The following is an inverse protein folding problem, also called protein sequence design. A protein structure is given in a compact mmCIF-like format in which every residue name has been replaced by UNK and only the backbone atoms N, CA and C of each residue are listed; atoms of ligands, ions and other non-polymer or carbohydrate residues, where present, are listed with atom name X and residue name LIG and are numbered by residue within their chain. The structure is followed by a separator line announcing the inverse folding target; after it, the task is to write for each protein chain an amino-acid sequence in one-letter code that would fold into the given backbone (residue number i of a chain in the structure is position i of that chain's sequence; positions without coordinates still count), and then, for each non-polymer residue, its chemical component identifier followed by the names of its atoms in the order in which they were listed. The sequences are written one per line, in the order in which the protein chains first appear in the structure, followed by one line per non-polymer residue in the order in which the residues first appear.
data_IF_408444933852
#
_entry.id   IF_408444933852
#
_cell.length_a   1.000
_cell.length_b   1.000
_cell.length_c   1.000
_cell.angle_alpha   90.00
_cell.angle_beta   90.00
_cell.angle_gamma   90.00
#
_symmetry.space_group_name_H-M   'P 1'
#
loop_
_entity.id
_entity.type
_entity.pdbx_description
1 polymer ?
#
# COMPACT_ATOMS: atom_id res chain seq x y z
N UNK A 1 9.20 -6.42 10.91
CA UNK A 1 8.67 -7.50 10.59
C UNK A 1 7.20 -7.55 9.47
N UNK A 2 7.27 -7.40 8.02
CA UNK A 2 5.58 -7.02 7.50
C UNK A 2 4.87 -8.32 7.09
N UNK A 3 5.54 -9.50 7.23
CA UNK A 3 4.36 -10.66 7.20
C UNK A 3 4.49 -11.20 5.68
N UNK A 4 5.91 -10.93 5.04
CA UNK A 4 6.14 -11.39 3.79
C UNK A 4 5.79 -12.64 3.95
N UNK A 5 6.11 -13.71 4.54
CA UNK A 5 6.56 -15.08 5.13
C UNK A 5 5.01 -15.44 5.24
N UNK A 6 4.02 -14.83 5.51
CA UNK A 6 2.53 -15.38 5.39
C UNK A 6 2.01 -15.10 3.91
N UNK A 7 2.68 -13.78 3.50
CA UNK A 7 2.04 -13.84 1.55
C UNK A 7 3.06 -15.31 1.00
N UNK A 8 4.12 -15.22 0.85
CA UNK A 8 4.48 -16.52 0.43
C UNK A 8 3.68 -18.10 0.47
N UNK A 9 3.89 -17.95 2.35
CA UNK A 9 3.32 -19.25 2.59
C UNK A 9 1.44 -19.40 1.74
N UNK A 10 0.60 -18.84 1.76
CA UNK A 10 -0.66 -17.86 0.64
C UNK A 10 -0.60 -18.50 -0.69
N UNK A 11 0.77 -17.94 -1.07
CA UNK A 11 0.99 -17.78 -2.43
C UNK A 11 0.78 -19.09 -3.17
N UNK A 12 1.84 -20.11 -2.13
CA UNK A 12 2.37 -21.45 -2.43
C UNK A 12 1.23 -22.72 -2.23
N UNK A 13 0.32 -21.70 -0.82
CA UNK A 13 -1.15 -22.75 -0.81
C UNK A 13 -1.87 -22.51 -1.53
N UNK A 14 -2.15 -21.59 -2.16
CA UNK A 14 -2.83 -21.53 -3.24
C UNK A 14 -2.94 -22.09 -4.70
N UNK A 15 -1.38 -22.11 -4.73
CA UNK A 15 -0.78 -22.81 -6.52
C UNK A 15 -1.39 -24.11 -6.39
N UNK A 16 -0.88 -24.44 -4.63
CA UNK A 16 -1.55 -26.16 -4.34
C UNK A 16 -2.89 -26.51 -4.91
N UNK A 17 -3.74 -25.67 -4.44
CA UNK A 17 -5.11 -25.94 -4.79
C UNK A 17 -5.53 -25.60 -5.77
N UNK A 18 -4.66 -24.68 -6.52
CA UNK A 18 -5.30 -24.55 -7.68
C UNK A 18 -4.62 -25.77 -8.79
N UNK A 19 -3.37 -26.38 -8.73
CA UNK A 19 -2.16 -27.36 -9.34
C UNK A 19 -3.88 -28.56 -9.50
N UNK A 20 -4.53 -28.84 -8.40
CA UNK A 20 -5.40 -29.98 -8.19
C UNK A 20 -6.17 -30.05 -8.88
N UNK A 21 -7.03 -28.59 -8.97
CA UNK A 21 -7.94 -27.83 -10.22
C UNK A 21 -7.54 -27.73 -11.52
N UNK A 22 -6.73 -28.23 -11.95
CA UNK A 22 -6.35 -27.57 -13.08
C UNK A 22 -6.52 -27.70 -14.50
N UNK A 23 -7.42 -29.21 -13.85
CA UNK A 23 -7.91 -30.05 -15.24
C UNK A 23 -9.69 -29.34 -15.55
N UNK A 24 -9.93 -28.44 -14.48
CA UNK A 24 -11.45 -27.82 -14.00
C UNK A 24 -11.54 -26.15 -14.41
N UNK A 25 -10.12 -25.70 -14.51
CA UNK A 25 -9.93 -24.23 -14.93
C UNK A 25 -10.08 -23.84 -16.63
N UNK A 26 -9.96 -22.97 -16.89
CA UNK A 26 -10.49 -22.26 -18.14
C UNK A 26 -9.97 -21.54 -18.61
N UNK A 27 -8.45 -20.85 -18.08
CA UNK A 27 -7.79 -20.46 -17.61
C UNK A 27 -6.34 -20.64 -17.46
N UNK A 28 -5.47 -19.03 -17.03
CA UNK A 28 -3.96 -19.56 -16.93
C UNK A 28 -3.89 -19.11 -15.57
N UNK A 29 -3.73 -19.74 -14.08
CA UNK A 29 -3.58 -18.70 -13.28
C UNK A 29 -1.78 -18.51 -12.95
N UNK A 30 -0.80 -17.66 -12.80
CA UNK A 30 0.68 -17.14 -13.21
C UNK A 30 1.11 -16.98 -11.57
N UNK A 31 1.65 -17.07 -10.64
CA UNK A 31 2.37 -16.88 -9.69
C UNK A 31 3.14 -16.07 -9.78
N UNK A 32 3.52 -14.38 -9.43
CA UNK A 32 4.60 -14.10 -9.00
C UNK A 32 4.92 -13.50 -7.43
N UNK A 33 6.41 -14.30 -7.43
CA UNK A 33 7.04 -13.99 -6.13
C UNK A 33 8.13 -13.12 -6.00
N UNK A 34 7.50 -11.88 -5.71
CA UNK A 34 8.20 -10.13 -5.76
C UNK A 34 9.57 -10.40 -5.00
N UNK A 35 10.54 -10.12 -5.11
CA UNK A 35 11.54 -9.86 -4.28
C UNK A 35 11.48 -8.11 -3.81
N UNK A 36 11.67 -7.68 -2.77
CA UNK A 36 12.75 -6.38 -2.99
C UNK A 36 11.52 -4.97 -2.41
N UNK A 37 10.29 -5.96 -2.45
CA UNK A 37 8.69 -4.72 -1.95
C UNK A 37 9.48 -3.81 -1.08
N UNK A 38 9.81 -4.00 -0.34
CA UNK A 38 10.72 -2.77 1.39
C UNK A 38 11.39 -2.04 0.37
N UNK A 39 11.63 -1.79 -0.64
CA UNK A 39 12.48 -0.90 -0.99
C UNK A 39 11.61 -0.33 -2.19
N UNK A 40 10.21 -1.01 -2.69
CA UNK A 40 9.83 -0.07 -3.74
C UNK A 40 10.32 -0.20 -5.27
N UNK A 41 11.14 -1.37 -5.24
CA UNK A 41 11.65 -1.56 -6.31
C UNK A 41 11.22 -3.01 -7.03
N UNK A 42 10.91 -4.10 -6.38
CA UNK A 42 10.68 -5.39 -7.22
C UNK A 42 9.96 -5.44 -8.12
N UNK A 43 8.72 -4.62 -7.98
CA UNK A 43 7.59 -4.85 -9.11
C UNK A 43 8.43 -3.85 -10.37
N UNK A 44 9.30 -2.91 -10.12
CA UNK A 44 10.08 -2.23 -11.36
C UNK A 44 10.80 -3.50 -12.09
N UNK A 45 11.52 -3.80 -11.29
CA UNK A 45 12.90 -5.56 -11.70
C UNK A 45 12.08 -5.98 -12.64
N UNK A 46 11.00 -6.66 -12.19
CA UNK A 46 10.14 -7.77 -12.62
C UNK A 46 9.60 -7.16 -13.65
N UNK A 47 8.63 -5.99 -13.85
CA UNK A 47 8.20 -5.46 -14.89
C UNK A 47 9.30 -5.18 -16.09
N UNK A 48 10.67 -4.49 -15.93
CA UNK A 48 11.74 -4.55 -16.53
C UNK A 48 12.41 -5.44 -17.31
N UNK A 49 12.27 -6.92 -17.02
CA UNK A 49 12.51 -8.19 -16.92
C UNK A 49 11.66 -8.91 -17.89
N UNK A 50 10.74 -8.21 -18.09
CA UNK A 50 9.69 -8.67 -19.33
C UNK A 50 8.63 -9.26 -18.53
N UNK A 51 8.59 -9.73 -17.30
CA UNK A 51 7.62 -10.60 -17.05
C UNK A 51 6.15 -10.35 -17.16
N UNK A 52 5.49 -9.12 -17.48
CA UNK A 52 4.38 -8.79 -18.07
C UNK A 52 4.20 -9.70 -19.29
N UNK A 53 5.30 -9.04 -20.11
CA UNK A 53 5.07 -9.35 -21.81
C UNK A 53 5.31 -10.76 -22.20
N UNK A 54 5.49 -11.59 -21.02
CA UNK A 54 6.11 -12.93 -21.16
C UNK A 54 4.49 -13.47 -20.79
N UNK A 55 3.99 -13.32 -20.02
CA UNK A 55 2.75 -14.04 -18.87
C UNK A 55 1.57 -13.28 -19.85
N UNK A 56 1.50 -12.51 -20.12
CA UNK A 56 0.31 -11.33 -20.52
C UNK A 56 -0.48 -11.45 -19.76
N UNK A 57 -0.96 -11.17 -18.43
CA UNK A 57 -2.02 -11.43 -17.33
C UNK A 57 -3.22 -10.24 -18.17
N UNK A 58 -4.66 -10.97 -18.43
CA UNK A 58 -5.65 -9.91 -17.84
C UNK A 58 -6.31 -9.66 -16.67
N UNK A 59 -5.73 -9.71 -15.59
CA UNK A 59 -5.84 -9.49 -14.35
C UNK A 59 -4.67 -9.75 -13.37
N UNK A 60 -4.27 -9.21 -12.60
CA UNK A 60 -3.63 -9.37 -11.41
C UNK A 60 -4.03 -8.69 -9.77
N UNK A 61 -3.80 -9.68 -8.69
CA UNK A 61 -4.53 -9.65 -7.57
C UNK A 61 -3.40 -10.03 -6.89
N UNK A 62 -3.33 -9.42 -5.39
CA UNK A 62 -2.56 -9.46 -4.59
C UNK A 62 -3.30 -9.29 -2.79
N UNK A 63 -2.70 -9.74 -1.86
CA UNK A 63 -3.15 -9.95 -0.57
C UNK A 63 -1.99 -9.69 0.50
N UNK A 64 -2.03 -8.62 1.06
CA UNK A 64 -1.57 -8.21 2.45
C UNK A 64 -1.75 -8.45 3.87
N UNK A 65 -1.48 -9.17 4.46
CA UNK A 65 -1.76 -8.61 6.15
C UNK A 65 -1.77 -7.67 6.47
N UNK A 66 -3.06 -7.38 7.57
CA UNK A 66 -3.55 -6.16 8.15
C UNK A 66 -4.36 -6.35 8.98
N UNK A 67 -4.28 -5.26 10.20
CA UNK A 67 -4.60 -4.96 11.51
C UNK A 67 -5.58 -5.37 12.41
N UNK A 68 -6.76 -6.14 10.84
CA UNK A 68 -8.14 -6.67 11.21
C UNK A 68 -7.91 -7.51 11.56
N UNK A 69 -9.26 -8.27 12.25
CA UNK A 69 -9.34 -9.70 13.08
C UNK A 69 -9.23 -10.87 11.59
N UNK A 70 -8.87 -11.92 12.92
CA UNK A 70 -8.20 -13.02 11.89
C UNK A 70 -9.14 -13.66 11.06
N UNK A 71 -9.49 -13.85 9.88
CA UNK A 71 -10.81 -14.52 9.22
C UNK A 71 -11.48 -13.13 8.49
N UNK A 72 -10.68 -11.84 9.00
CA UNK A 72 -11.92 -11.13 7.64
C UNK A 72 -10.68 -10.37 6.63
N UNK A 73 -11.79 -9.76 5.78
CA UNK A 73 -10.85 -8.97 4.90
C UNK A 73 -11.23 -7.41 4.92
N UNK A 74 -10.23 -6.73 4.09
CA UNK A 74 -10.65 -5.15 4.15
C UNK A 74 -10.29 -5.10 2.73
N UNK A 75 -11.43 -4.58 1.75
CA UNK A 75 -10.77 -4.28 0.25
C UNK A 75 -11.00 -2.89 -0.13
N UNK A 76 -10.37 -2.49 -1.00
CA UNK A 76 -9.75 -1.09 -1.61
C UNK A 76 -10.58 -0.52 -2.72
N UNK A 77 -11.97 -0.60 -3.48
CA UNK A 77 -12.68 -0.39 -4.32
C UNK A 77 -12.43 0.98 -4.78
N UNK A 78 -11.65 1.48 -5.38
CA UNK A 78 -11.59 3.11 -5.84
C UNK A 78 -10.46 3.71 -5.00
N UNK A 79 -9.81 3.33 -3.80
CA UNK A 79 -8.67 3.41 -2.95
C UNK A 79 -7.52 2.42 -2.80
N UNK A 80 -6.90 2.50 -1.69
CA UNK A 80 -5.55 2.09 -1.83
C UNK A 80 -4.34 2.59 -0.95
N UNK A 81 -3.12 2.53 -1.25
CA UNK A 81 -2.17 3.18 -0.49
C UNK A 81 -1.59 4.68 -1.59
N UNK A 82 -1.22 5.25 -0.32
CA UNK A 82 -0.84 6.53 -1.22
C UNK A 82 0.58 6.21 -2.14
N UNK A 83 0.73 7.43 -3.32
CA UNK A 83 2.43 7.06 -3.84
C UNK A 83 3.37 8.30 -2.54
N UNK A 84 4.18 8.27 -3.55
CA UNK A 84 5.60 8.88 -2.98
C UNK A 84 6.41 9.68 -3.43
N UNK A 85 6.85 10.88 -3.24
CA UNK A 85 7.17 11.67 -3.73
C UNK A 85 8.59 12.39 -2.72
N UNK A 86 9.32 13.30 -3.17
CA UNK A 86 10.47 13.99 -2.26
C UNK A 86 11.14 15.10 -3.16
N UNK A 87 11.59 15.98 -2.46
CA UNK A 87 11.85 17.34 -3.28
C UNK A 87 13.66 17.37 -2.41
N UNK A 88 14.70 17.22 -3.17
CA UNK A 88 15.73 17.12 -2.76
C UNK A 88 16.62 19.31 -2.59
N UNK A 89 16.44 19.83 -1.49
CA UNK A 89 16.76 20.88 -1.55
C UNK A 89 18.22 21.29 -1.18
N UNK A 90 18.87 22.02 -1.39
CA UNK A 90 20.58 22.67 -1.35
C UNK A 90 20.46 24.01 -0.78
N UNK A 91 20.77 23.91 0.75
CA UNK A 91 21.36 25.56 0.97
C UNK A 91 22.70 25.67 0.95
N UNK A 92 23.21 26.90 0.83
CA UNK A 92 24.44 27.46 0.88
C UNK A 92 25.23 28.45 1.22
N UNK A 93 26.31 28.52 1.55
CA UNK A 93 27.07 29.77 2.44
C UNK A 93 26.54 29.91 3.88
N UNK A 94 27.58 30.75 3.99
CA UNK A 94 27.03 30.92 6.09
C UNK A 94 25.89 30.93 6.70
N UNK A 95 25.74 30.31 7.90
CA UNK A 95 24.50 29.65 8.21
C UNK A 95 23.34 28.85 7.65
N UNK A 96 23.93 27.86 6.89
CA UNK A 96 22.95 27.11 5.68
C UNK A 96 22.83 26.20 7.01
N UNK A 97 23.66 25.72 7.99
CA UNK A 97 22.51 24.98 9.11
C UNK A 97 21.49 25.60 9.17
N UNK A 98 21.73 26.74 10.47
CA UNK A 98 20.36 27.22 11.19
C UNK A 98 18.96 27.56 10.00
N UNK A 99 19.59 27.92 8.74
CA UNK A 99 18.20 27.87 7.68
C UNK A 99 17.92 26.56 6.94
N UNK A 100 18.10 25.46 6.99
CA UNK A 100 18.19 24.24 7.04
C UNK A 100 17.03 23.79 7.97
N UNK A 101 17.32 23.78 8.92
CA UNK A 101 17.05 23.48 10.98
C UNK A 101 15.34 24.05 10.65
N UNK A 102 15.12 25.31 10.27
CA UNK A 102 14.00 26.59 10.61
C UNK A 102 13.23 25.44 9.21
N UNK A 103 13.70 25.72 8.12
CA UNK A 103 13.38 25.03 6.51
C UNK A 103 12.70 23.42 6.95
N UNK A 104 13.39 22.44 7.65
CA UNK A 104 13.17 21.30 7.62
C UNK A 104 11.51 21.62 8.82
N UNK A 105 12.12 22.25 9.62
CA UNK A 105 10.17 22.48 10.90
C UNK A 105 9.33 23.14 9.99
N UNK A 106 9.42 24.38 8.84
CA UNK A 106 8.68 24.42 8.05
C UNK A 106 7.61 23.25 7.13
N UNK A 107 8.90 22.35 6.67
CA UNK A 107 8.37 21.65 5.68
C UNK A 107 7.32 20.48 6.65
N UNK A 108 8.01 20.31 8.00
CA UNK A 108 7.34 19.26 8.92
C UNK A 108 5.92 19.24 9.18
N UNK A 109 5.57 21.07 9.43
CA UNK A 109 4.31 21.59 9.44
C UNK A 109 3.28 21.30 7.96
N UNK A 110 3.32 21.42 6.99
CA UNK A 110 2.66 20.85 5.95
C UNK A 110 1.88 19.29 6.35
N UNK A 111 2.15 18.49 7.16
CA UNK A 111 1.65 17.24 7.69
C UNK A 111 0.46 17.72 8.06
N UNK A 112 -0.40 17.05 8.03
CA UNK A 112 -1.92 17.07 8.58
C UNK A 112 -2.74 15.58 9.32
N UNK A 113 -1.31 14.79 9.04
CA UNK A 113 -1.39 13.58 9.67
C UNK A 113 -0.38 13.21 10.60
N UNK A 114 -0.25 12.87 11.98
CA UNK A 114 0.46 12.17 12.06
C UNK A 114 0.57 10.75 12.51
N UNK A 115 2.24 9.95 12.48
CA UNK A 115 2.31 8.49 12.61
C UNK A 115 1.37 8.22 14.14
N UNK A 116 0.67 6.82 14.49
CA UNK A 116 0.75 6.18 15.23
C UNK A 116 1.36 5.98 15.85
N UNK A 117 1.38 6.00 17.67
CA UNK A 117 2.04 6.12 18.49
C UNK A 117 1.84 4.61 19.53
N UNK A 118 0.34 4.94 19.78
CA UNK A 118 -0.16 4.10 20.86
C UNK A 118 -0.81 2.84 19.88
N UNK A 119 -1.73 1.59 20.81
CA UNK A 119 -2.61 1.14 20.12
C UNK A 119 -4.09 2.03 19.44
N UNK A 120 -4.36 2.90 20.34
CA UNK A 120 -5.47 3.60 20.52
C UNK A 120 -5.19 4.78 19.17
N UNK A 121 -3.76 5.32 19.01
CA UNK A 121 -4.03 5.77 17.66
C UNK A 121 -4.10 4.98 15.97
N UNK A 122 -3.73 3.44 16.39
CA UNK A 122 -3.89 2.47 15.28
C UNK A 122 -5.16 2.41 15.32
N UNK A 123 -6.22 2.14 16.55
CA UNK A 123 -7.61 1.92 16.35
C UNK A 123 -8.82 2.88 15.85
N UNK A 124 -7.90 3.91 15.80
CA UNK A 124 -8.45 5.29 15.50
C UNK A 124 -7.90 4.91 13.75
N UNK A 125 -6.75 4.91 13.71
CA UNK A 125 -6.76 5.31 11.96
C UNK A 125 -7.74 4.11 11.17
N UNK A 126 -7.28 2.88 11.82
CA UNK A 126 -8.17 2.09 11.13
C UNK A 126 -9.62 2.71 10.52
N UNK A 127 -10.37 2.54 12.13
CA UNK A 127 -11.92 3.21 11.95
C UNK A 127 -11.92 4.48 10.88
N UNK A 128 -10.89 5.58 11.07
CA UNK A 128 -10.98 6.13 9.98
C UNK A 128 -10.73 6.19 8.13
N UNK A 129 -9.58 5.38 8.09
CA UNK A 129 -9.62 4.73 6.67
C UNK A 129 -10.83 3.82 6.42
N UNK A 130 -11.59 3.34 7.12
CA UNK A 130 -12.89 2.28 7.35
C UNK A 130 -14.25 3.74 6.80
N UNK A 131 -13.94 4.99 7.00
CA UNK A 131 -14.73 5.92 7.10
C UNK A 131 -14.97 6.64 6.29
N UNK A 132 -16.22 6.40 5.54
CA UNK A 132 -16.68 7.10 4.04
C UNK A 132 -16.82 9.19 4.15
N UNK A 133 -15.72 9.06 3.48
CA UNK A 133 -15.26 10.68 3.47
C UNK A 133 -15.17 11.31 5.17
N UNK A 134 -14.34 10.64 5.40
CA UNK A 134 -13.59 10.63 6.56
C UNK A 134 -12.39 11.88 6.81
N UNK A 135 -11.76 11.71 7.75
CA UNK A 135 -10.48 12.86 7.99
C UNK A 135 -9.46 12.18 6.68
N UNK A 136 -9.47 11.06 6.62
CA UNK A 136 -8.29 10.22 5.25
C UNK A 136 -8.69 10.54 4.51
N UNK A 137 -9.64 11.01 3.59
CA UNK A 137 -9.94 11.66 2.13
C UNK A 137 -9.12 12.12 1.96
N UNK A 138 -8.81 13.14 2.58
CA UNK A 138 -7.43 13.96 1.93
C UNK A 138 -6.20 14.31 3.02
N UNK A 139 -5.45 14.15 3.05
CA UNK A 139 -4.05 13.92 4.05
C UNK A 139 -2.66 14.61 3.13
N UNK A 140 -2.15 14.43 3.87
CA UNK A 140 -0.23 15.19 3.34
C UNK A 140 0.32 14.44 4.56
N UNK A 141 1.12 13.75 4.49
CA UNK A 141 2.39 13.08 5.47
C UNK A 141 3.77 13.62 4.58
N UNK A 142 4.91 14.13 5.76
CA UNK A 142 5.67 14.84 4.94
C UNK A 142 6.72 14.75 6.17
N UNK A 143 7.84 14.04 5.89
CA UNK A 143 8.82 14.08 6.81
C UNK A 143 10.31 14.56 5.74
N UNK A 144 10.46 15.52 6.81
CA UNK A 144 11.95 16.27 6.06
C UNK A 144 13.08 16.37 7.07
N UNK A 145 14.31 16.07 6.65
CA UNK A 145 15.72 16.02 7.45
C UNK A 145 17.02 16.64 6.40
N UNK A 146 17.71 17.25 7.69
CA UNK A 146 18.90 18.04 6.75
C UNK A 146 19.88 16.88 7.36
N UNK A 147 20.76 17.42 5.72
CA UNK A 147 22.39 16.54 6.35
C UNK A 147 23.03 17.34 6.15
N UNK A 148 24.48 17.58 6.31
CA UNK A 148 26.09 18.16 5.70
C UNK A 148 26.05 17.51 4.65
N UNK A 149 26.57 18.46 3.76
CA UNK A 149 27.11 18.28 2.45
C UNK A 149 28.72 18.17 2.21
N UNK A 150 29.30 18.21 1.02
CA UNK A 150 30.22 18.70 0.75
C UNK A 150 30.56 20.37 0.52
N UNK A 151 31.65 20.93 1.17
CA UNK A 151 31.96 22.24 0.75
C UNK A 151 31.17 23.07 1.77
N UNK A 152 30.48 22.63 3.34
CA UNK A 152 29.97 23.28 4.00
C UNK A 152 28.29 23.61 3.89
N UNK A 153 27.85 23.23 3.04
CA UNK A 153 26.85 23.13 2.02
C UNK A 153 25.37 22.41 2.69
N UNK A 154 24.20 22.40 3.47
CA UNK A 154 23.51 21.53 3.58
C UNK A 154 22.68 21.38 2.87
N UNK A 155 22.02 19.78 2.69
CA UNK A 155 21.15 19.30 2.01
C UNK A 155 19.83 18.95 3.16
N UNK A 156 18.91 19.43 2.05
CA UNK A 156 17.51 19.07 3.14
C UNK A 156 16.49 18.24 2.48
N UNK A 157 16.10 16.92 2.63
CA UNK A 157 15.36 15.94 2.17
C UNK A 157 13.58 15.95 2.67
N UNK A 158 12.85 16.54 1.78
CA UNK A 158 11.85 16.35 2.31
C UNK A 158 10.68 15.33 1.16
N UNK A 159 10.57 13.94 2.14
CA UNK A 159 9.85 12.56 1.74
C UNK A 159 8.30 12.68 1.92
N UNK A 160 7.31 12.89 1.10
CA UNK A 160 5.93 13.14 1.59
C UNK A 160 5.29 12.19 1.01
N UNK A 161 3.61 11.87 1.04
CA UNK A 161 2.79 11.17 1.03
C UNK A 161 1.47 11.97 1.03
N UNK A 162 0.73 11.82 -0.02
CA UNK A 162 -0.09 12.63 -0.13
C UNK A 162 -1.49 11.84 -0.78
N UNK A 163 -2.91 11.88 -0.36
CA UNK A 163 -3.56 11.22 -0.97
C UNK A 163 -4.95 12.75 -0.87
N UNK A 164 -5.74 12.57 -2.10
CA UNK A 164 -5.67 11.97 -3.50
C UNK A 164 -3.95 12.26 -4.16
N UNK A 165 -3.83 11.51 -4.97
CA UNK A 165 -2.65 11.56 -5.87
C UNK A 165 -2.42 12.97 -6.53
N UNK A 166 -3.46 12.57 -6.92
CA UNK A 166 -3.62 14.45 -7.61
C UNK A 166 -2.85 15.75 -6.88
N UNK A 167 -3.09 15.65 -5.60
CA UNK A 167 -2.12 16.60 -4.91
C UNK A 167 -0.95 16.63 -4.68
N UNK A 168 -0.05 15.94 -5.71
CA UNK A 168 1.45 16.15 -5.77
C UNK A 168 1.70 17.10 -6.83
N UNK A 169 1.22 18.16 -8.01
CA UNK A 169 1.45 19.39 -8.08
C UNK A 169 1.75 20.16 -6.98
N UNK A 170 0.31 20.33 -6.57
CA UNK A 170 -0.01 21.35 -5.06
C UNK A 170 1.79 21.10 -4.30
N UNK A 171 1.88 20.34 -3.28
CA UNK A 171 2.23 19.96 -2.88
C UNK A 171 3.92 19.79 -3.34
N UNK A 172 4.45 20.15 -4.35
CA UNK A 172 5.44 20.72 -5.46
C UNK A 172 5.69 22.06 -5.08
N UNK A 173 4.82 22.62 -5.66
CA UNK A 173 4.56 23.99 -5.23
C UNK A 173 4.59 25.07 -4.14
N UNK A 174 3.98 24.23 -2.78
CA UNK A 174 4.04 24.45 -1.36
C UNK A 174 5.56 24.08 -0.95
N UNK A 175 6.31 23.25 -1.59
CA UNK A 175 8.20 23.00 -1.37
C UNK A 175 8.51 24.33 -2.34
N UNK A 176 8.05 24.54 -2.97
CA UNK A 176 8.95 25.72 -3.84
C UNK A 176 8.46 27.16 -3.42
N UNK A 177 7.52 27.73 -2.96
CA UNK A 177 7.38 28.33 -2.02
C UNK A 177 8.22 28.08 -0.66
N UNK A 178 7.79 27.49 0.01
CA UNK A 178 8.69 27.59 0.98
C UNK A 178 10.24 27.80 1.08
N UNK A 179 11.04 27.22 -0.02
CA UNK A 179 12.30 27.12 -0.46
C UNK A 179 12.48 28.47 -0.78
N UNK A 180 11.87 29.14 -2.10
CA UNK A 180 11.95 30.62 -1.91
C UNK A 180 12.04 31.71 -1.24
N UNK A 181 11.80 31.19 0.39
CA UNK A 181 12.12 32.13 1.19
C UNK A 181 13.80 32.10 1.80
N UNK A 182 14.67 31.57 1.15
CA UNK A 182 15.47 31.66 1.37
C UNK A 182 16.71 31.50 0.28
N UNK A 183 17.24 33.00 -0.26
CA UNK A 183 17.57 33.03 -1.51
C UNK A 183 18.81 32.18 -1.79
N UNK A 184 19.52 31.53 -1.31
CA UNK A 184 20.39 30.87 -1.60
C UNK A 184 20.09 29.07 -1.46
N UNK A 185 19.04 28.32 -1.42
CA UNK A 185 18.31 27.32 -1.87
C UNK A 185 17.89 26.98 -3.01
N UNK A 186 17.57 25.62 -3.52
CA UNK A 186 17.77 25.36 -4.82
C UNK A 186 16.92 24.01 -4.32
N UNK A 187 15.47 23.83 -4.68
CA UNK A 187 15.07 22.72 -4.77
C UNK A 187 14.95 21.75 -6.29
N UNK A 188 14.91 20.39 -6.33
CA UNK A 188 14.79 19.04 -7.43
C UNK A 188 13.69 18.37 -6.90
N UNK A 189 12.92 18.37 -7.72
CA UNK A 189 11.91 16.60 -7.40
C UNK A 189 12.52 16.09 -8.71
N UNK A 190 12.30 14.63 -8.48
CA UNK A 190 12.48 13.50 -9.66
C UNK A 190 11.36 14.09 -10.50
N UNK A 191 11.87 13.50 -11.60
CA UNK A 191 10.42 13.64 -12.89
C UNK A 191 9.38 13.33 -12.53
N UNK A 192 9.37 11.75 -12.19
CA UNK A 192 7.96 11.09 -11.47
C UNK A 192 7.56 10.87 -10.13
N UNK A 193 6.50 11.02 -9.62
CA UNK A 193 6.60 10.29 -8.13
C UNK A 193 6.63 8.78 -8.18
N UNK A 194 6.64 8.58 -7.57
CA UNK A 194 6.32 6.90 -7.57
C UNK A 194 4.62 7.21 -7.08
N UNK A 195 3.90 6.13 -7.90
CA UNK A 195 2.58 6.19 -7.88
C UNK A 195 2.05 5.67 -6.89
N UNK A 196 0.54 6.28 -6.67
CA UNK A 196 -0.49 5.31 -5.64
C UNK A 196 -0.48 4.18 -6.06
N UNK A 197 -0.55 2.96 -5.07
CA UNK A 197 -1.40 2.16 -5.70
C UNK A 197 -3.09 2.02 -5.38
N UNK A 198 -4.05 1.72 -6.53
CA UNK A 198 -5.28 2.41 -6.37
C UNK A 198 -5.60 1.37 -6.92
N UNK A 199 -6.75 0.27 -6.73
CA UNK A 199 -7.43 -0.91 -6.82
C UNK A 199 -8.94 0.25 -7.82
N UNK A 200 -8.79 -0.46 -9.07
CA UNK A 200 -9.85 -0.15 -10.07
C UNK A 200 -11.29 -0.64 -8.89
N UNK A 201 -12.18 0.59 -9.08
CA UNK A 201 -13.16 0.46 -8.14
C UNK A 201 -14.40 -0.69 -8.84
N UNK A 202 -14.70 -1.00 -10.17
CA UNK A 202 -15.21 -2.25 -10.23
C UNK A 202 -14.31 -4.08 -10.10
N UNK A 203 -13.22 -4.48 -10.38
CA UNK A 203 -12.43 -5.14 -9.93
C UNK A 203 -12.30 -5.67 -8.00
N UNK A 204 -12.34 -4.10 -7.71
CA UNK A 204 -12.85 -3.86 -6.29
C UNK A 204 -13.84 -4.19 -5.85
N UNK A 205 -14.93 -4.01 -5.80
CA UNK A 205 -16.37 -4.28 -5.55
C UNK A 205 -16.34 -6.17 -6.33
N UNK A 206 -16.30 -6.57 -7.23
CA UNK A 206 -16.42 -8.00 -7.68
C UNK A 206 -15.39 -8.92 -6.68
N UNK A 207 -14.39 -8.45 -6.06
CA UNK A 207 -13.88 -9.28 -4.86
C UNK A 207 -14.11 -8.84 -3.59
N UNK A 208 -15.23 -7.97 -3.39
CA UNK A 208 -15.69 -7.49 -1.99
C UNK A 208 -17.12 -8.57 -2.81
N UNK A 209 -17.64 -8.73 -3.12
CA UNK A 209 -19.22 -9.15 -3.14
C UNK A 209 -18.64 -10.40 -3.35
N UNK A 210 -17.56 -10.99 -3.89
CA UNK A 210 -17.20 -12.64 -3.52
C UNK A 210 -16.96 -12.89 -2.28
N UNK A 211 -16.30 -12.17 -1.71
CA UNK A 211 -16.01 -12.71 -0.42
C UNK A 211 -17.14 -12.50 0.74
N UNK A 212 -17.91 -11.71 1.01
CA UNK A 212 -18.65 -11.58 1.20
C UNK A 212 -19.71 -12.69 1.06
N UNK A 213 -20.53 -13.17 0.23
CA UNK A 213 -21.00 -14.68 -0.44
C UNK A 213 -20.67 -15.59 0.63
N UNK A 214 -19.23 -15.76 -0.07
CA UNK A 214 -17.99 -17.14 0.92
C UNK A 214 -18.40 -16.72 2.21
N UNK A 215 -18.07 -15.48 2.94
CA UNK A 215 -17.79 -15.78 4.06
C UNK A 215 -18.77 -14.70 4.94
N UNK A 216 -19.68 -14.26 4.74
CA UNK A 216 -20.36 -13.55 5.54
C UNK A 216 -20.23 -12.15 5.05
N UNK A 217 -21.20 -11.19 5.15
CA UNK A 217 -20.86 -9.32 5.05
C UNK A 217 -19.96 -9.05 6.52
N UNK A 218 -19.84 -9.42 7.52
CA UNK A 218 -19.44 -8.85 8.67
C UNK A 218 -18.00 -9.39 8.68
N UNK A 219 -17.70 -10.12 7.67
CA UNK A 219 -16.39 -10.66 7.54
C UNK A 219 -15.31 -9.63 6.12
N UNK A 220 -16.18 -8.72 5.91
CA UNK A 220 -15.71 -8.05 4.91
C UNK A 220 -15.79 -6.50 4.95
N UNK A 221 -14.75 -5.26 4.89
CA UNK A 221 -15.12 -4.49 5.49
C UNK A 221 -14.37 -3.53 4.48
N UNK A 222 -14.79 -2.32 4.17
CA UNK A 222 -14.23 -1.52 2.59
C UNK A 222 -13.88 -0.30 3.17
N UNK A 223 -12.34 -0.43 2.77
CA UNK A 223 -11.35 0.66 2.92
C UNK A 223 -11.78 2.40 2.08
N UNK A 224 -11.98 3.07 2.59
CA UNK A 224 -12.38 4.25 2.06
C UNK A 224 -11.79 5.27 1.73
N UNK A 225 -10.29 5.31 2.66
CA UNK A 225 -8.61 6.05 2.41
C UNK A 225 -7.92 5.23 2.20
N UNK A 226 -6.66 6.03 1.57
CA UNK A 226 -5.61 5.35 1.89
C UNK A 226 -4.82 5.19 3.51
N UNK A 227 -4.04 4.45 3.68
CA UNK A 227 -3.28 4.09 4.75
C UNK A 227 -2.19 5.65 4.72
N UNK A 228 -2.35 6.83 5.47
CA UNK A 228 -0.77 7.43 5.04
C UNK A 228 0.00 7.13 5.08
N UNK A 229 0.91 6.47 6.17
CA UNK A 229 2.28 5.88 6.45
C UNK A 229 2.62 4.94 5.72
N UNK A 230 2.22 4.05 4.97
CA UNK A 230 2.74 2.97 3.56
C UNK A 230 2.66 3.37 2.50
N UNK A 231 3.30 2.49 2.04
CA UNK A 231 3.74 2.27 0.55
C UNK A 231 3.32 1.03 -0.45
N UNK A 232 3.25 0.73 -1.83
CA UNK A 232 3.54 -0.78 -1.99
C UNK A 232 3.38 -0.55 -3.58
N UNK A 233 4.49 -1.27 -3.81
CA UNK A 233 4.87 -1.21 -5.59
C UNK A 233 3.79 -1.80 -6.75
N UNK A 234 2.92 -2.57 -5.79
CA UNK A 234 2.20 -3.34 -6.42
C UNK A 234 1.22 -2.35 -7.64
N UNK A 235 1.49 -0.74 -6.62
CA UNK A 235 0.91 0.23 -7.61
C UNK A 235 1.84 -0.48 -9.10
N UNK A 236 2.86 -0.34 -9.40
CA UNK A 236 3.09 -0.79 -10.56
C UNK A 236 2.61 -1.26 -11.73
N UNK A 237 2.19 -2.73 -11.05
CA UNK A 237 1.45 -3.70 -11.76
C UNK A 237 -0.02 -2.69 -12.27
N UNK A 238 -0.38 -2.17 -11.37
CA UNK A 238 -1.79 -2.19 -11.48
C UNK A 238 -1.99 -0.84 -12.36
N UNK A 239 -0.78 -0.08 -12.80
CA UNK A 239 -1.15 0.67 -13.88
C UNK A 239 -1.09 0.25 -15.44
N UNK A 240 -0.56 -1.28 -15.29
CA UNK A 240 -0.43 -1.67 -16.78
C UNK A 240 -1.68 -3.20 -16.35
N UNK A 241 -2.17 -3.51 -15.57
CA UNK A 241 -3.32 -5.11 -15.72
C UNK A 241 -3.96 -4.34 -14.60
N UNK A 242 -5.19 -4.07 -15.02
CA UNK A 242 -6.37 -4.53 -13.94
C UNK A 242 -5.87 -5.25 -12.87
N UNK A 243 -6.45 -4.79 -11.35
CA UNK A 243 -6.70 -6.19 -10.59
C UNK A 243 -7.28 -5.85 -9.13
N UNK A 244 -6.43 -6.62 -8.31
CA UNK A 244 -7.00 -6.32 -6.89
C UNK A 244 -5.76 -5.86 -5.87
N UNK A 245 -6.04 -5.25 -4.66
CA UNK A 245 -4.84 -5.50 -3.71
C UNK A 245 -6.44 -5.65 -2.27
N UNK A 246 -5.94 -6.41 -1.42
CA UNK A 246 -7.16 -6.86 -0.26
C UNK A 246 -5.95 -7.10 0.92
N UNK A 247 -6.51 -6.70 2.00
CA UNK A 247 -5.64 -7.06 3.38
C UNK A 247 -6.59 -8.17 3.96
N UNK A 248 -5.95 -8.60 4.02
CA UNK A 248 -6.11 -10.13 5.48
C UNK A 248 -6.20 -9.58 6.70
N UNK A 249 -7.23 -9.86 7.24
CA UNK A 249 -6.76 -9.69 8.94
C UNK A 249 -6.16 -10.88 9.16
N UNK A 250 -5.37 -10.11 10.43
CA UNK A 250 -4.21 -11.06 10.88
C UNK A 250 -3.98 -11.27 12.79
N UNK A 251 -4.94 -10.14 12.84
CA UNK A 251 -5.11 -10.08 14.74
C UNK A 251 -5.80 -11.01 15.43
N UNK A 252 -5.34 -11.66 16.10
CA UNK A 252 -5.89 -12.46 17.37
C UNK A 252 -6.89 -12.13 17.89
N UNK A 253 -7.97 -12.79 18.34
CA UNK A 253 -8.84 -12.13 18.88
C UNK A 253 -8.63 -11.78 20.84
N UNK A 254 -9.01 -10.81 20.96
CA UNK A 254 -8.72 -9.70 22.04
C UNK A 254 -6.93 -9.61 22.38
N UNK A 255 -6.08 -9.68 21.27
CA UNK A 255 -5.00 -9.13 21.00
C UNK A 255 -4.52 -7.78 21.02
N UNK A 256 -3.77 -6.92 20.92
CA UNK A 256 -3.35 -5.92 20.77
C UNK A 256 -3.50 -5.58 19.53
N UNK A 257 -3.61 -4.51 18.78
CA UNK A 257 -3.78 -4.01 17.38
C UNK A 257 -2.21 -4.04 16.73
N UNK A 258 -1.17 -3.93 18.05
CA UNK A 258 0.12 -3.46 17.67
C UNK A 258 0.39 -4.95 16.91
N UNK A 259 0.16 -6.40 17.25
CA UNK A 259 0.48 -7.16 17.24
C UNK A 259 0.04 -8.15 15.68
N UNK A 260 -0.54 -7.13 15.12
CA UNK A 260 -1.46 -7.28 13.75
C UNK A 260 -0.73 -6.25 12.92
N UNK A 261 -0.06 -4.85 13.20
CA UNK A 261 -0.19 -3.77 12.30
C UNK A 261 1.35 -4.22 12.25
N UNK A 262 2.08 -4.05 10.58
CA UNK A 262 3.11 -4.13 10.12
C UNK A 262 3.60 -3.48 10.58
N UNK A 263 5.52 -3.67 10.79
CA UNK A 263 6.37 -2.92 11.27
C UNK A 263 6.20 -2.47 12.46
N UNK A 264 5.45 -3.05 13.31
CA UNK A 264 5.81 -2.48 15.04
C UNK A 264 6.74 -3.77 15.35
N UNK A 265 7.39 -3.27 16.56
CA UNK A 265 8.17 -4.45 17.04
C UNK A 265 7.51 -5.29 17.69
N UNK A 266 6.10 -5.53 18.09
CA UNK A 266 5.20 -6.23 18.65
C UNK A 266 4.75 -7.31 17.73
N UNK A 267 4.60 -7.29 16.16
CA UNK A 267 4.29 -7.67 15.49
C UNK A 267 4.15 -9.00 15.48
N UNK A 268 3.29 -10.05 15.52
CA UNK A 268 3.10 -11.45 16.04
C UNK A 268 1.43 -12.01 15.21
N UNK A 269 1.61 -12.29 13.69
CA UNK A 269 0.30 -12.77 13.61
C UNK A 269 -0.64 -13.63 13.43
N UNK A 270 -1.45 -13.87 13.48
CA UNK A 270 -2.15 -15.29 13.81
C UNK A 270 -1.73 -15.99 12.72
N UNK A 271 -1.58 -16.84 13.04
CA UNK A 271 -1.08 -18.08 11.36
C UNK A 271 -2.60 -18.72 10.86
N UNK A 272 -3.65 -18.00 11.17
CA UNK A 272 -4.82 -19.12 11.30
C UNK A 272 -5.46 -18.65 9.87
N UNK A 273 -4.97 -17.24 9.83
CA UNK A 273 -4.85 -16.36 8.49
C UNK A 273 -4.66 -16.94 7.06
N UNK A 274 -3.46 -18.09 7.98
CA UNK A 274 -2.95 -18.40 6.35
C UNK A 274 -3.96 -19.27 5.76
N UNK A 275 -4.79 -20.02 6.41
CA UNK A 275 -5.62 -21.16 5.69
C UNK A 275 -6.66 -20.71 5.31
N UNK A 276 -7.38 -19.45 5.88
CA UNK A 276 -8.42 -18.15 5.23
C UNK A 276 -7.62 -17.25 4.50
N UNK A 277 -6.56 -17.17 3.96
CA UNK A 277 -5.96 -16.40 2.51
C UNK A 277 -6.28 -17.54 1.72
N UNK A 278 -5.29 -18.99 2.00
CA UNK A 278 -6.01 -19.74 0.81
C UNK A 278 -6.74 -20.37 0.02
N UNK A 279 -7.73 -20.17 1.24
CA UNK A 279 -9.26 -20.65 0.77
C UNK A 279 -9.76 -19.57 -0.30
N UNK A 280 -10.01 -17.94 0.84
CA UNK A 280 -10.48 -17.21 -0.83
C UNK A 280 -9.83 -17.29 -1.55
N UNK A 281 -8.76 -16.79 -2.19
CA UNK A 281 -7.63 -16.58 -2.97
C UNK A 281 -7.99 -17.71 -3.81
N UNK A 282 -7.53 -18.99 -3.68
CA UNK A 282 -8.05 -19.81 -4.22
C UNK A 282 -9.64 -19.67 -5.00
N UNK A 283 -10.54 -19.51 -4.29
CA UNK A 283 -11.64 -19.53 -4.75
C UNK A 283 -11.52 -18.43 -5.63
N UNK A 284 -11.47 -17.09 -5.36
CA UNK A 284 -11.73 -16.20 -5.97
C UNK A 284 -11.15 -16.22 -7.61
N UNK A 285 -9.80 -17.05 -7.14
CA UNK A 285 -8.87 -17.01 -8.98
C UNK A 285 -9.74 -18.37 -9.48
N UNK A 286 -10.09 -18.95 -8.92
CA UNK A 286 -10.95 -20.23 -9.33
C UNK A 286 -12.05 -19.87 -10.31
N UNK A 287 -12.66 -19.03 -9.47
CA UNK A 287 -13.95 -18.15 -9.87
C UNK A 287 -13.75 -16.86 -11.01
N UNK A 288 -12.57 -16.48 -11.15
CA UNK A 288 -12.53 -15.51 -12.28
C UNK A 288 -11.71 -16.13 -13.27
N UNK A 289 -11.17 -17.68 -13.54
CA UNK A 289 -10.71 -18.22 -14.36
C UNK A 289 -11.78 -19.07 -15.06
N UNK A 290 -13.08 -19.06 -14.45
CA UNK A 290 -14.21 -19.76 -14.71
C UNK A 290 -14.75 -21.31 -14.49
N UNK A 291 -14.20 -21.55 -13.42
CA UNK A 291 -14.88 -22.76 -12.54
C UNK A 291 -16.13 -22.10 -12.02
N UNK A 292 -17.22 -22.31 -12.51
CA UNK A 292 -18.60 -22.13 -12.13
C UNK A 292 -18.83 -23.06 -10.78
N UNK A 293 -19.19 -22.32 -9.20
CA UNK A 293 -19.90 -23.05 -8.47
C UNK A 293 -21.02 -23.44 -9.58
N UNK A 294 -21.12 -24.93 -9.95
CA UNK A 294 -21.95 -25.78 -10.12
C UNK A 294 -23.22 -25.67 -9.41
N UNK A 295 -23.91 -25.04 -8.65
CA UNK A 295 -25.25 -25.11 -8.99
C UNK A 295 -26.09 -25.40 -10.32
N UNK A 296 -25.39 -26.90 -10.37
CA UNK A 296 -27.37 -27.80 -11.27
C UNK A 296 -28.20 -27.47 -10.63
N UNK A 297 -28.96 -26.75 -11.32
CA UNK A 297 -30.45 -26.84 -11.14
C UNK A 297 -30.80 -28.23 -11.16
N UNK A 298 -32.02 -28.18 -10.31
CA UNK A 298 -33.02 -29.64 -10.56
C UNK A 298 -33.56 -29.90 -11.67
#
# INVERSE_FOLDING_TARGET
MCGHDLHTTIGVGVAEVLARLRTRLHGRVVFFFQPGEEALAGAQAMISDGVLERTRPDEIHALHCGPFPVGTFAVTPGTGLPGQDHGSITLTGPGASDRAERLVADLGALSTVTPPQTSADLERLIREVETPHGPLARFVWMRAGARPAANGDVEVRATYRCWPQERIPEIRDQLRHLTGRYPDARIEFPADAFPAMVCPPRPGREVRDYLERGLGRQAVTTMHAAIPFSGEDFALFLRRVPGTFSFLGVRRPGADITTAYPHFGTFDPDERAIGVGVRAMAGWLAHRAGIGTGHSAP
#
